data_IF_006549235150
#
_entry.id   IF_006549235150
#
_cell.length_a   1.000
_cell.length_b   1.000
_cell.length_c   1.000
_cell.angle_alpha   90.00
_cell.angle_beta   90.00
_cell.angle_gamma   90.00
#
_symmetry.space_group_name_H-M   'P 1'
#
loop_
_entity.id
_entity.type
_entity.pdbx_description
1 polymer ?
#
# COMPACT_ATOMS: atom_id res chain seq x y z
N UNK A 1 -10.16 -12.49 -16.34
CA UNK A 1 -11.18 -13.22 -16.20
C UNK A 1 -11.34 -13.50 -18.18
N UNK A 2 -11.05 -12.72 -19.10
CA UNK A 2 -10.87 -13.65 -20.66
C UNK A 2 -10.18 -14.96 -20.79
N UNK A 3 -8.48 -14.57 -20.45
CA UNK A 3 -8.08 -15.68 -20.15
C UNK A 3 -8.68 -17.01 -19.32
N UNK A 4 -9.01 -16.94 -18.30
CA UNK A 4 -9.13 -18.01 -17.52
C UNK A 4 -10.69 -18.46 -18.09
N UNK A 5 -11.42 -17.83 -18.94
CA UNK A 5 -12.91 -18.30 -20.00
C UNK A 5 -11.82 -19.06 -20.95
N UNK A 6 -11.30 -18.65 -21.84
CA UNK A 6 -10.73 -19.00 -22.92
C UNK A 6 -10.01 -20.57 -22.20
N UNK A 7 -9.14 -20.43 -21.51
CA UNK A 7 -8.50 -21.65 -20.97
C UNK A 7 -9.63 -22.99 -20.23
N UNK A 8 -10.56 -22.65 -19.57
CA UNK A 8 -11.73 -23.27 -19.39
C UNK A 8 -12.54 -23.87 -20.86
N UNK A 9 -12.28 -23.15 -21.88
CA UNK A 9 -13.15 -23.50 -22.82
C UNK A 9 -12.17 -24.49 -23.68
N UNK A 10 -10.80 -24.44 -23.33
CA UNK A 10 -10.00 -25.62 -24.14
C UNK A 10 -9.60 -26.29 -23.10
N UNK A 11 -10.51 -26.82 -21.98
CA UNK A 11 -10.26 -28.03 -20.97
C UNK A 11 -8.67 -27.98 -20.03
N UNK A 12 -8.44 -26.48 -20.27
CA UNK A 12 -7.04 -26.69 -19.61
C UNK A 12 -6.94 -26.85 -18.16
N UNK A 13 -6.45 -27.34 -17.30
CA UNK A 13 -6.54 -28.34 -15.84
C UNK A 13 -7.02 -27.35 -15.15
N UNK A 14 -7.33 -27.83 -14.13
CA UNK A 14 -7.67 -26.25 -13.32
C UNK A 14 -6.55 -25.76 -12.27
N UNK A 15 -5.64 -26.45 -12.30
CA UNK A 15 -4.30 -25.52 -12.19
C UNK A 15 -3.64 -24.55 -12.59
N UNK A 16 -3.37 -24.89 -14.38
CA UNK A 16 -3.51 -24.31 -15.21
C UNK A 16 -4.18 -23.17 -15.35
N UNK A 17 -5.57 -22.92 -14.96
CA UNK A 17 -6.31 -21.63 -14.88
C UNK A 17 -5.95 -20.75 -13.71
N UNK A 18 -6.27 -21.25 -12.71
CA UNK A 18 -4.95 -20.51 -11.59
C UNK A 18 -4.16 -20.34 -11.46
N UNK A 19 -2.97 -20.33 -12.64
CA UNK A 19 -1.82 -19.75 -12.79
C UNK A 19 -2.31 -18.85 -13.71
N UNK A 20 -2.62 -18.92 -14.86
CA UNK A 20 -3.00 -17.61 -15.93
C UNK A 20 -4.26 -16.64 -14.91
N UNK A 21 -4.61 -17.12 -13.54
CA UNK A 21 -5.90 -15.81 -13.70
C UNK A 21 -4.42 -15.31 -12.42
N UNK A 22 -3.33 -15.89 -11.76
CA UNK A 22 -2.44 -14.75 -11.70
C UNK A 22 -1.58 -14.24 -12.50
N UNK A 23 -1.21 -14.99 -13.33
CA UNK A 23 -0.39 -14.27 -14.05
C UNK A 23 -1.14 -12.84 -14.58
N UNK A 24 -2.28 -12.88 -15.24
CA UNK A 24 -3.03 -12.05 -14.86
C UNK A 24 -3.30 -10.57 -14.26
N UNK A 25 -3.59 -11.08 -12.71
CA UNK A 25 -2.96 -9.87 -11.83
C UNK A 25 -1.45 -9.55 -12.00
N UNK A 26 -0.73 -10.12 -12.39
CA UNK A 26 0.77 -9.56 -11.97
C UNK A 26 1.17 -8.52 -12.85
N UNK A 27 -0.03 -8.84 -14.46
CA UNK A 27 0.52 -8.39 -15.76
C UNK A 27 -0.70 -6.62 -14.91
N UNK A 28 -1.43 -6.76 -14.45
CA UNK A 28 -2.39 -5.94 -14.16
C UNK A 28 -1.47 -4.85 -13.03
N UNK A 29 -1.27 -5.50 -11.90
CA UNK A 29 -0.54 -4.67 -11.19
C UNK A 29 0.64 -3.91 -11.21
N UNK A 30 1.31 -5.08 -12.03
CA UNK A 30 2.54 -4.48 -12.61
C UNK A 30 2.51 -2.93 -13.51
N UNK A 31 1.33 -2.81 -14.23
CA UNK A 31 0.82 -1.74 -14.98
C UNK A 31 0.56 -0.99 -14.08
N UNK A 32 -0.33 -0.90 -13.39
CA UNK A 32 -0.87 -0.20 -12.17
C UNK A 32 0.44 0.38 -11.56
N UNK A 33 1.09 -0.15 -10.89
CA UNK A 33 2.52 0.51 -9.82
C UNK A 33 3.39 1.15 -11.05
N UNK A 34 3.37 0.61 -12.59
CA UNK A 34 4.31 1.43 -13.50
C UNK A 34 5.77 0.88 -13.05
N UNK A 35 5.67 -0.84 -12.28
CA UNK A 35 6.85 -1.39 -11.87
C UNK A 35 6.51 -3.21 -12.12
N UNK A 36 7.01 -4.02 -12.84
CA UNK A 36 6.87 -5.27 -12.93
C UNK A 36 7.27 -6.04 -12.21
N UNK A 37 8.53 -5.24 -11.19
CA UNK A 37 8.78 -6.24 -10.35
C UNK A 37 8.33 -5.80 -8.68
N UNK A 38 7.81 -4.52 -8.52
CA UNK A 38 6.87 -4.25 -7.31
C UNK A 38 5.37 -4.74 -7.53
N UNK A 39 5.01 -4.63 -8.29
CA UNK A 39 3.72 -6.05 -8.98
C UNK A 39 3.65 -7.69 -8.87
N UNK A 40 5.14 -8.03 -8.99
CA UNK A 40 5.09 -9.36 -8.86
C UNK A 40 5.69 -9.67 -7.49
N UNK A 41 6.11 -8.62 -6.43
CA UNK A 41 6.84 -8.67 -5.07
C UNK A 41 5.35 -8.89 -4.62
N UNK A 42 4.59 -7.39 -4.89
CA UNK A 42 3.20 -6.91 -4.07
C UNK A 42 2.06 -8.97 -3.89
N UNK A 43 2.30 -9.41 -5.22
CA UNK A 43 1.43 -10.52 -5.11
C UNK A 43 2.14 -11.70 -4.76
N UNK A 44 3.13 -11.68 -4.35
CA UNK A 44 4.09 -12.90 -3.93
C UNK A 44 3.57 -12.33 -3.02
N UNK A 45 4.06 -11.62 -1.92
CA UNK A 45 4.05 -11.40 -0.51
C UNK A 45 2.30 -11.53 -0.06
N UNK A 46 1.41 -10.97 -0.77
CA UNK A 46 0.18 -10.69 -0.34
C UNK A 46 -0.70 -12.14 -0.82
N UNK A 47 -0.37 -13.02 -1.33
CA UNK A 47 -0.41 -14.15 -1.43
C UNK A 47 0.21 -15.32 -0.42
N UNK A 48 1.16 -15.18 0.19
CA UNK A 48 1.91 -15.57 0.92
C UNK A 48 2.40 -17.22 0.00
N UNK A 49 2.65 -16.99 -0.87
CA UNK A 49 3.42 -17.47 -1.91
C UNK A 49 4.81 -18.04 -1.64
N UNK A 50 4.98 -19.25 -1.35
CA UNK A 50 6.46 -19.89 -0.51
C UNK A 50 6.24 -21.29 -1.29
N UNK A 51 7.51 -21.76 -0.57
CA UNK A 51 8.00 -23.20 -1.17
C UNK A 51 7.97 -23.48 -2.80
N UNK A 52 7.53 -24.77 -3.22
CA UNK A 52 7.42 -25.58 -4.63
C UNK A 52 6.44 -24.57 -5.59
N UNK A 53 5.50 -23.53 -4.81
CA UNK A 53 4.44 -23.10 -5.38
C UNK A 53 4.90 -21.72 -6.02
N UNK A 54 6.25 -21.15 -5.32
CA UNK A 54 6.41 -19.86 -5.86
C UNK A 54 7.18 -20.03 -6.71
N UNK A 55 7.95 -21.10 -7.47
CA UNK A 55 8.25 -20.88 -8.81
C UNK A 55 7.28 -21.19 -9.94
N UNK A 56 6.19 -22.00 -9.57
CA UNK A 56 5.00 -22.50 -10.37
C UNK A 56 4.55 -20.95 -11.31
N UNK A 57 3.74 -20.21 -9.83
CA UNK A 57 3.50 -19.11 -10.30
C UNK A 57 4.33 -17.72 -10.48
N UNK A 58 5.40 -17.35 -9.74
CA UNK A 58 6.07 -16.70 -10.01
C UNK A 58 6.77 -16.55 -11.58
N UNK A 59 7.22 -17.01 -12.06
CA UNK A 59 7.73 -16.96 -13.35
C UNK A 59 7.09 -17.10 -14.68
N UNK A 60 5.34 -17.33 -14.96
CA UNK A 60 4.71 -17.05 -15.34
C UNK A 60 4.14 -15.97 -15.21
N UNK A 61 4.11 -15.58 -13.54
CA UNK A 61 3.85 -14.02 -13.41
C UNK A 61 4.66 -12.91 -13.80
N UNK A 62 5.63 -12.95 -13.62
CA UNK A 62 7.17 -12.40 -13.92
C UNK A 62 6.37 -11.81 -15.52
N UNK A 63 6.80 -12.42 -16.59
CA UNK A 63 6.48 -13.03 -18.16
C UNK A 63 5.63 -11.50 -18.14
N UNK A 64 4.28 -12.20 -17.19
CA UNK A 64 2.86 -11.87 -17.71
C UNK A 64 3.19 -10.34 -17.52
N UNK A 65 3.38 -9.41 -16.56
CA UNK A 65 3.97 -8.75 -15.94
C UNK A 65 4.93 -7.75 -17.03
N UNK A 66 6.13 -8.30 -16.98
CA UNK A 66 7.00 -7.66 -17.96
C UNK A 66 6.05 -7.69 -19.60
N UNK A 67 5.65 -8.41 -19.98
CA UNK A 67 4.79 -8.43 -21.79
C UNK A 67 3.46 -7.10 -21.29
N UNK A 68 3.07 -7.21 -20.22
CA UNK A 68 1.59 -6.30 -20.13
C UNK A 68 2.44 -5.12 -19.90
N UNK A 69 3.44 -4.64 -19.30
CA UNK A 69 4.43 -3.72 -19.04
C UNK A 69 4.56 -2.89 -20.78
N UNK A 70 5.41 -3.72 -21.40
CA UNK A 70 5.89 -3.50 -22.74
C UNK A 70 4.74 -2.91 -23.84
N UNK A 71 3.39 -3.64 -23.38
CA UNK A 71 1.80 -3.53 -24.19
C UNK A 71 1.77 -2.21 -23.95
N UNK A 72 2.13 -1.67 -22.68
CA UNK A 72 1.05 -0.44 -21.94
C UNK A 72 2.34 0.62 -22.65
N UNK A 73 3.77 0.50 -22.76
CA UNK A 73 4.91 1.19 -23.14
C UNK A 73 4.33 1.74 -25.07
N UNK A 74 3.88 0.66 -25.54
CA UNK A 74 3.64 0.44 -27.28
C UNK A 74 2.64 1.18 -27.01
N UNK A 75 1.10 1.00 -26.32
CA UNK A 75 -0.06 1.63 -26.17
C UNK A 75 -0.03 3.52 -26.01
N UNK A 76 1.12 3.88 -25.48
CA UNK A 76 1.83 4.75 -25.20
C UNK A 76 2.16 5.59 -25.67
N UNK A 77 3.10 5.07 -26.71
CA UNK A 77 3.61 5.61 -28.20
C UNK A 77 2.87 5.51 -29.23
N UNK A 78 1.56 4.98 -29.10
CA UNK A 78 0.80 4.80 -30.25
C UNK A 78 -0.05 5.75 -30.02
N UNK A 79 -0.99 6.20 -28.72
CA UNK A 79 -1.57 6.75 -28.38
C UNK A 79 -1.79 8.37 -27.90
N UNK A 80 -0.16 8.77 -27.11
CA UNK A 80 0.20 9.41 -26.46
C UNK A 80 -0.47 10.11 -25.09
N UNK A 81 -1.19 8.64 -24.69
CA UNK A 81 -2.23 9.25 -23.22
C UNK A 81 -1.10 8.58 -22.17
N UNK A 82 0.08 8.51 -22.09
CA UNK A 82 1.03 8.29 -20.74
C UNK A 82 1.10 6.99 -20.20
N UNK A 83 2.28 6.53 -19.56
CA UNK A 83 2.17 5.54 -18.52
C UNK A 83 2.58 5.86 -17.51
N UNK A 84 1.13 4.93 -16.58
CA UNK A 84 1.50 5.58 -15.23
C UNK A 84 2.99 5.10 -14.88
N UNK A 85 3.86 6.18 -14.01
CA UNK A 85 5.00 5.67 -13.23
C UNK A 85 4.96 6.44 -11.53
N UNK A 86 5.21 5.45 -10.82
CA UNK A 86 5.43 5.74 -9.28
C UNK A 86 6.39 6.85 -9.20
N UNK A 87 7.38 6.23 -9.93
CA UNK A 87 8.99 7.28 -10.14
C UNK A 87 8.50 8.74 -10.21
N UNK A 88 9.19 9.49 -9.29
CA UNK A 88 8.81 10.88 -9.00
C UNK A 88 10.23 11.65 -9.76
N UNK A 89 10.18 11.94 -10.79
CA UNK A 89 11.57 13.00 -11.74
C UNK A 89 11.60 14.29 -10.92
N UNK A 90 13.14 14.77 -10.79
CA UNK A 90 13.66 15.64 -10.54
C UNK A 90 13.47 15.56 -8.78
N UNK A 91 13.85 15.22 -7.96
CA UNK A 91 13.84 15.38 -6.31
C UNK A 91 15.41 15.49 -6.75
N UNK A 92 15.94 16.74 -5.21
CA UNK A 92 17.10 16.81 -4.65
C UNK A 92 17.74 15.33 -4.32
N UNK A 93 19.16 15.52 -4.92
CA UNK A 93 20.15 14.29 -4.83
C UNK A 93 20.30 13.94 -3.28
N UNK A 94 20.06 12.48 -2.61
CA UNK A 94 19.88 12.29 -1.68
C UNK A 94 21.45 11.21 -1.28
N UNK A 95 22.38 11.62 -0.28
CA UNK A 95 23.82 11.84 -0.61
C UNK A 95 23.84 10.46 0.81
N UNK A 96 24.88 10.23 1.14
CA UNK A 96 24.93 8.91 1.79
C UNK A 96 24.59 8.83 3.49
N UNK A 97 23.36 7.84 3.73
CA UNK A 97 22.73 7.79 5.16
C UNK A 97 23.60 8.10 6.46
N UNK A 98 23.05 9.06 7.15
CA UNK A 98 23.91 9.27 8.02
C UNK A 98 23.38 9.07 9.83
N UNK A 99 24.05 8.87 11.04
CA UNK A 99 23.35 8.13 12.15
C UNK A 99 22.49 9.00 12.78
N UNK A 100 22.24 10.32 12.23
CA UNK A 100 21.17 11.01 12.76
C UNK A 100 19.53 10.42 12.14
N UNK A 101 20.43 10.18 10.64
CA UNK A 101 18.44 9.54 10.60
C UNK A 101 18.28 8.24 10.66
N UNK A 102 19.19 6.91 10.53
CA UNK A 102 18.25 6.06 11.47
C UNK A 102 17.96 6.46 12.63
N UNK A 103 18.25 7.04 13.51
CA UNK A 103 17.19 7.61 14.56
C UNK A 103 16.19 8.18 14.49
N UNK A 104 15.90 9.13 13.21
CA UNK A 104 14.79 9.05 12.66
C UNK A 104 13.54 8.24 11.92
N UNK A 105 14.75 6.86 11.51
CA UNK A 105 13.76 6.02 11.11
C UNK A 105 13.11 5.07 11.70
N UNK A 106 14.13 5.32 13.43
CA UNK A 106 13.39 4.59 14.46
C UNK A 106 11.78 5.09 14.97
N UNK A 107 11.93 6.65 14.52
CA UNK A 107 10.98 8.05 15.11
C UNK A 107 9.66 7.77 14.43
N UNK A 108 9.55 7.64 13.12
CA UNK A 108 9.06 7.58 11.88
C UNK A 108 8.35 6.23 12.19
N UNK A 109 8.71 4.83 12.27
CA UNK A 109 8.30 3.57 12.45
C UNK A 109 7.74 3.49 13.54
N UNK A 110 8.19 4.18 14.53
CA UNK A 110 6.66 4.05 15.62
C UNK A 110 5.69 4.91 15.36
N UNK A 111 5.96 6.60 15.03
CA UNK A 111 4.96 7.13 14.54
C UNK A 111 4.07 6.37 13.65
N UNK A 112 4.11 5.75 12.75
CA UNK A 112 3.31 4.94 11.71
C UNK A 112 2.58 4.07 12.03
N UNK A 113 3.14 3.53 13.06
CA UNK A 113 2.81 2.15 14.62
C UNK A 113 1.92 2.73 15.19
N UNK A 114 1.98 4.07 15.56
CA UNK A 114 0.62 4.65 16.35
C UNK A 114 -0.51 4.84 15.07
N UNK A 115 -0.12 5.77 14.19
CA UNK A 115 -1.20 6.35 12.88
C UNK A 115 -2.21 5.14 13.01
N UNK A 116 -1.42 4.12 12.09
CA UNK A 116 -2.37 3.12 10.96
C UNK A 116 -3.27 2.17 12.17
N UNK A 117 -2.98 1.77 12.71
CA UNK A 117 -3.66 1.39 14.06
C UNK A 117 -4.79 2.25 14.49
N UNK A 118 -4.50 3.32 14.56
CA UNK A 118 -5.67 4.28 14.90
C UNK A 118 -6.83 4.28 13.74
N UNK A 119 -6.07 4.62 12.51
CA UNK A 119 -6.71 4.26 10.97
C UNK A 119 -7.88 3.31 11.01
N UNK A 120 -7.11 1.84 11.50
CA UNK A 120 -7.88 0.83 11.20
C UNK A 120 -8.43 0.38 12.40
N UNK A 121 -8.48 0.93 13.54
CA UNK A 121 -9.43 0.84 14.47
C UNK A 121 -10.60 1.71 14.48
N UNK A 122 -10.51 2.94 14.02
CA UNK A 122 -12.03 3.79 13.57
C UNK A 122 -12.41 3.22 12.39
N UNK A 123 -12.03 2.53 11.36
CA UNK A 123 -12.32 1.96 10.02
C UNK A 123 -13.01 0.86 10.62
N UNK A 124 -12.84 -0.34 11.71
CA UNK A 124 -13.68 -1.21 11.83
C UNK A 124 -14.78 -1.21 12.90
N UNK A 125 -14.59 0.11 13.99
CA UNK A 125 -15.65 0.70 15.02
C UNK A 125 -16.48 0.97 13.82
N UNK A 126 -16.62 1.81 12.96
CA UNK A 126 -17.74 2.49 11.62
C UNK A 126 -17.80 0.72 11.06
N UNK A 127 -17.70 0.19 11.05
CA UNK A 127 -18.13 -0.91 9.78
C UNK A 127 -19.37 -1.46 10.68
N UNK A 128 -19.28 -1.81 12.00
CA UNK A 128 -20.05 -2.54 12.61
C UNK A 128 -21.78 -1.90 12.43
N UNK A 129 -21.63 -0.09 12.59
CA UNK A 129 -22.68 0.33 11.73
C UNK A 129 -22.86 0.56 10.41
N UNK A 130 -21.85 0.31 9.96
CA UNK A 130 -21.93 0.44 7.87
C UNK A 130 -22.39 -1.29 7.60
N UNK A 131 -22.84 -1.99 8.23
CA UNK A 131 -23.05 -3.02 8.10
C UNK A 131 -24.38 -3.41 8.36
N UNK A 132 -24.85 -2.55 9.25
CA UNK A 132 -25.94 -2.45 10.19
C UNK A 132 -27.16 -1.97 9.36
N UNK A 133 -26.66 -0.29 9.08
CA UNK A 133 -27.82 0.77 8.23
C UNK A 133 -26.71 1.61 7.23
N UNK A 134 -26.46 0.18 6.08
CA UNK A 134 -26.02 0.98 4.62
C UNK A 134 -25.86 1.88 4.10
N UNK A 135 -27.31 1.53 4.06
CA UNK A 135 -28.15 3.09 3.24
C UNK A 135 -27.99 4.85 3.78
N UNK A 136 -27.79 4.35 4.85
CA UNK A 136 -27.70 5.97 5.97
C UNK A 136 -26.18 6.09 6.03
N UNK A 137 -25.64 5.23 6.57
CA UNK A 137 -24.06 5.48 6.89
C UNK A 137 -23.11 6.05 5.64
N UNK A 138 -23.53 5.34 4.52
CA UNK A 138 -22.26 5.11 3.37
C UNK A 138 -22.35 6.31 2.74
N UNK A 139 -23.41 7.37 2.82
CA UNK A 139 -24.06 8.40 2.22
C UNK A 139 -23.33 9.73 3.57
N UNK A 140 -23.45 9.45 4.67
CA UNK A 140 -22.56 9.92 6.00
C UNK A 140 -21.64 9.58 6.02
N UNK A 141 -21.11 8.97 5.41
CA UNK A 141 -19.51 8.49 5.19
C UNK A 141 -19.11 9.95 4.28
N UNK A 142 -20.00 9.69 2.81
CA UNK A 142 -19.40 10.87 2.33
C UNK A 142 -19.33 11.89 2.34
N UNK A 143 -20.15 12.56 3.12
CA UNK A 143 -20.47 13.96 3.92
C UNK A 143 -19.74 14.22 4.70
N UNK A 144 -19.14 13.19 5.20
CA UNK A 144 -17.65 13.42 7.06
C UNK A 144 -16.57 13.62 5.83
N UNK A 145 -16.67 12.71 5.25
CA UNK A 145 -14.91 12.83 4.07
C UNK A 145 -15.22 14.78 3.36
N UNK A 146 -16.25 15.07 3.13
CA UNK A 146 -16.30 16.12 2.03
C UNK A 146 -16.09 17.55 3.33
N UNK A 147 -16.59 17.17 4.44
CA UNK A 147 -16.80 17.85 5.57
C UNK A 147 -15.15 18.53 5.80
N UNK A 148 -14.23 16.97 6.14
CA UNK A 148 -13.09 16.75 5.85
C UNK A 148 -11.58 17.56 5.20
N UNK A 149 -12.10 17.45 4.09
CA UNK A 149 -11.78 18.17 3.37
C UNK A 149 -11.97 19.95 2.83
N UNK A 150 -13.21 20.46 3.36
CA UNK A 150 -13.36 21.46 3.36
C UNK A 150 -13.16 22.17 4.37
N UNK A 151 -12.76 21.89 5.77
CA UNK A 151 -12.12 21.69 7.08
C UNK A 151 -10.69 22.18 6.82
N UNK A 152 -10.21 21.41 6.23
CA UNK A 152 -8.95 20.90 5.42
C UNK A 152 -8.49 22.72 4.39
N UNK A 153 -9.08 22.80 3.23
CA UNK A 153 -9.05 23.88 2.65
C UNK A 153 -9.39 25.09 3.15
N UNK A 154 -10.11 25.68 3.84
CA UNK A 154 -10.69 26.82 4.88
C UNK A 154 -9.52 27.04 5.81
N UNK A 155 -9.39 25.86 6.30
CA UNK A 155 -8.02 26.06 7.37
C UNK A 155 -6.49 26.42 6.57
N UNK A 156 -6.53 25.99 6.07
CA UNK A 156 -5.07 26.18 5.01
C UNK A 156 -5.03 27.14 3.92
N UNK A 157 -5.76 27.07 3.42
CA UNK A 157 -5.83 27.71 1.48
C UNK A 157 -5.42 26.74 0.29
N UNK A 158 -5.53 25.39 1.09
CA UNK A 158 -4.99 24.33 -0.06
C UNK A 158 -5.75 23.96 -0.62
N UNK A 159 -5.44 23.00 -1.81
CA UNK A 159 -6.56 22.24 -2.31
C UNK A 159 -7.49 20.82 -1.40
N UNK A 160 -8.83 21.33 -1.84
CA UNK A 160 -9.72 19.95 -1.16
C UNK A 160 -8.97 18.36 -1.46
N UNK A 161 -8.63 18.21 -2.76
CA UNK A 161 -8.13 17.07 -3.64
C UNK A 161 -6.98 16.21 -2.43
N UNK A 162 -6.14 17.43 -1.58
CA UNK A 162 -5.28 16.58 -0.80
C UNK A 162 -6.40 15.72 0.32
N UNK A 163 -7.35 15.88 0.46
CA UNK A 163 -7.54 14.97 1.68
C UNK A 163 -8.75 14.22 0.73
N UNK A 164 -9.67 14.65 -0.41
CA UNK A 164 -9.90 13.29 -1.43
C UNK A 164 -9.38 12.58 -1.69
N UNK A 165 -10.00 11.64 -2.54
CA UNK A 165 -9.44 10.35 -2.83
C UNK A 165 -8.36 9.62 -2.48
N UNK A 166 -7.46 8.60 -3.50
CA UNK A 166 -6.33 7.93 -3.14
C UNK A 166 -5.27 8.71 -2.85
N UNK A 167 -5.18 9.86 -2.99
CA UNK A 167 -3.87 10.41 -2.90
C UNK A 167 -3.14 10.43 -4.08
N UNK A 168 -3.01 9.07 -5.08
CA UNK A 168 -2.02 9.16 -5.96
C UNK A 168 -1.82 10.53 -6.78
N UNK A 169 -3.01 11.16 -7.44
CA UNK A 169 -2.14 11.96 -8.30
C UNK A 169 -1.62 13.49 -7.66
N UNK A 170 -2.42 13.58 -5.96
CA UNK A 170 -1.36 14.22 -5.32
C UNK A 170 0.18 14.42 -4.39
N UNK A 171 0.30 12.92 -4.66
CA UNK A 171 1.68 12.37 -3.90
C UNK A 171 2.80 13.67 -4.54
N UNK A 172 2.93 13.44 -6.25
CA UNK A 172 4.13 14.17 -6.35
C UNK A 172 4.26 15.66 -6.40
N UNK A 173 2.63 16.22 -6.83
CA UNK A 173 3.01 17.53 -6.00
C UNK A 173 3.12 18.36 -4.67
N UNK A 174 2.31 17.24 -3.64
CA UNK A 174 2.78 17.37 -1.95
C UNK A 174 4.63 17.26 -2.22
N UNK A 175 5.20 16.31 -2.95
CA UNK A 175 6.52 16.60 -2.38
C UNK A 175 7.55 17.31 -3.18
N UNK A 176 7.01 17.70 -4.56
CA UNK A 176 8.08 18.98 -5.28
C UNK A 176 7.36 20.29 -4.52
N UNK A 177 6.53 20.56 -4.12
CA UNK A 177 6.09 21.67 -3.49
C UNK A 177 6.50 21.41 -2.53
N UNK A 178 6.58 20.89 -1.08
CA UNK A 178 6.76 20.49 0.17
C UNK A 178 7.25 21.86 0.35
N UNK A 179 8.15 22.93 0.36
CA UNK A 179 8.31 23.88 0.98
C UNK A 179 7.46 24.83 1.09
N UNK A 180 6.03 25.00 0.21
CA UNK A 180 4.98 25.49 0.49
C UNK A 180 3.56 25.03 1.62
N UNK A 181 4.21 24.26 2.24
CA UNK A 181 3.59 23.82 3.30
C UNK A 181 3.50 24.02 4.71
N UNK A 182 3.01 24.84 5.26
CA UNK A 182 3.61 25.42 7.08
C UNK A 182 3.46 23.52 7.36
N UNK A 183 4.37 23.31 8.72
CA UNK A 183 4.53 22.42 10.09
C UNK A 183 2.72 22.03 10.32
N UNK A 184 1.82 22.99 10.35
CA UNK A 184 0.74 23.25 11.13
C UNK A 184 -0.46 22.54 9.75
N UNK A 185 0.01 23.20 8.81
CA UNK A 185 -0.95 22.63 7.41
C UNK A 185 -0.95 21.00 7.00
N UNK A 186 0.32 20.52 7.48
CA UNK A 186 0.94 19.64 7.29
C UNK A 186 0.24 18.32 8.68
N UNK A 187 0.21 18.62 9.21
CA UNK A 187 -0.81 17.98 10.85
C UNK A 187 -1.96 17.79 10.67
N UNK A 188 -2.89 18.77 10.00
CA UNK A 188 -4.18 18.84 9.79
C UNK A 188 -4.42 18.24 8.43
N UNK A 189 -3.61 18.02 7.83
CA UNK A 189 -3.67 16.98 6.42
C UNK A 189 -3.24 15.93 6.57
N UNK A 190 -2.76 15.46 7.47
CA UNK A 190 -2.63 14.34 8.34
C UNK A 190 -3.45 13.58 9.40
N UNK A 191 -4.45 14.65 10.11
CA UNK A 191 -5.48 14.05 10.75
C UNK A 191 -7.04 14.31 10.00
N UNK A 192 -6.65 14.96 8.66
CA UNK A 192 -7.95 14.63 8.25
C UNK A 192 -8.00 13.89 7.03
N UNK A 193 -7.23 13.67 6.57
CA UNK A 193 -6.55 12.57 5.66
C UNK A 193 -7.05 10.80 5.94
N UNK A 194 -6.09 10.70 7.53
CA UNK A 194 -6.19 9.86 8.32
C UNK A 194 -7.83 9.13 8.88
N UNK A 195 -8.22 10.50 8.97
CA UNK A 195 -9.71 10.59 9.44
C UNK A 195 -10.81 10.01 8.10
N UNK A 196 -10.64 10.55 7.03
CA UNK A 196 -11.09 10.42 6.01
C UNK A 196 -10.71 9.36 5.35
N UNK A 197 -9.50 8.45 5.49
CA UNK A 197 -9.16 7.57 5.01
C UNK A 197 -9.76 6.20 5.86
N UNK A 198 -10.01 6.48 7.59
CA UNK A 198 -10.65 5.61 8.50
C UNK A 198 -12.27 5.23 7.78
N UNK A 199 -12.72 6.29 7.95
CA UNK A 199 -14.15 6.65 7.61
C UNK A 199 -14.47 5.73 5.91
N UNK A 200 -13.67 5.81 4.82
CA UNK A 200 -13.77 5.41 3.84
C UNK A 200 -13.60 4.12 3.73
N UNK A 201 -12.43 3.16 4.53
CA UNK A 201 -12.16 2.27 4.64
C UNK A 201 -13.71 1.36 5.39
N UNK A 202 -14.23 1.79 6.20
CA UNK A 202 -15.83 1.26 6.78
C UNK A 202 -16.55 1.01 6.14
N UNK A 203 -16.77 2.33 4.75
CA UNK A 203 -18.09 2.15 4.14
C UNK A 203 -17.67 1.72 2.91
N UNK A 204 -16.64 2.31 1.98
CA UNK A 204 -16.17 2.01 0.90
C UNK A 204 -15.50 0.87 0.27
N UNK A 205 -15.35 0.68 -0.57
CA UNK A 205 -14.59 -0.67 -1.56
C UNK A 205 -13.51 0.15 -2.20
N UNK A 206 -12.13 0.72 -1.88
CA UNK A 206 -10.92 1.03 -2.29
C UNK A 206 -9.60 0.21 -1.95
N UNK A 207 -8.33 0.50 -2.54
CA UNK A 207 -7.08 -0.28 -2.46
C UNK A 207 -6.74 0.88 -1.64
N UNK A 208 -5.95 0.07 -0.49
CA UNK A 208 -4.69 0.95 0.88
C UNK A 208 -3.78 1.19 0.00
N UNK A 209 -3.63 1.35 -0.95
CA UNK A 209 -1.40 1.06 -1.13
C UNK A 209 -1.52 3.10 -1.35
N UNK A 210 -2.31 3.70 -2.02
CA UNK A 210 -1.96 4.99 -2.17
C UNK A 210 -2.19 5.93 -1.09
N UNK A 211 -3.15 5.86 -0.45
CA UNK A 211 -3.58 6.30 0.73
C UNK A 211 -3.01 6.27 1.93
N UNK A 212 -2.23 5.20 2.11
CA UNK A 212 -0.72 4.89 3.04
C UNK A 212 0.36 5.52 2.86
N UNK A 213 0.19 5.62 1.28
CA UNK A 213 1.34 5.99 0.98
C UNK A 213 1.58 7.39 1.06
N UNK A 214 0.22 8.45 0.49
CA UNK A 214 0.18 10.16 0.91
C UNK A 214 0.18 10.12 2.13
N UNK A 215 -0.52 9.45 3.17
CA UNK A 215 -0.50 9.37 4.77
C UNK A 215 0.94 9.71 5.34
N UNK A 216 1.72 8.53 4.72
CA UNK A 216 3.52 8.45 5.40
C UNK A 216 4.38 9.41 4.39
N UNK A 217 4.23 9.96 3.05
CA UNK A 217 4.74 11.06 3.00
C UNK A 217 4.46 12.48 3.90
N UNK A 218 3.26 12.34 3.91
CA UNK A 218 2.68 13.75 4.76
C UNK A 218 3.87 13.73 6.17
N UNK A 219 3.33 13.02 6.76
CA UNK A 219 4.01 12.18 7.98
C UNK A 219 5.69 12.87 7.71
N UNK A 220 6.28 12.32 6.52
CA UNK A 220 7.74 12.13 6.37
C UNK A 220 8.33 13.53 6.13
N UNK A 221 7.33 14.41 5.34
CA UNK A 221 8.04 15.74 4.84
C UNK A 221 7.25 16.64 6.89
N UNK A 222 6.23 16.64 7.44
CA UNK A 222 6.10 17.46 8.56
C UNK A 222 7.30 17.17 9.17
N UNK A 223 7.76 16.00 9.81
CA UNK A 223 8.98 15.48 10.55
C UNK A 223 10.78 16.12 9.90
N UNK A 224 10.62 16.22 8.59
CA UNK A 224 11.49 16.95 7.64
C UNK A 224 12.20 18.31 7.94
N UNK A 225 10.65 19.13 8.79
CA UNK A 225 11.03 20.70 9.47
C UNK A 225 12.15 20.57 10.27
N UNK A 226 11.80 19.39 11.22
CA UNK A 226 13.28 19.31 11.86
C UNK A 226 15.18 19.06 11.45
N UNK A 227 15.61 19.40 12.47
CA UNK A 227 16.85 19.66 12.35
C UNK A 227 17.22 17.74 12.32
N UNK A 228 18.19 17.43 11.57
CA UNK A 228 19.20 16.14 10.90
C UNK A 228 18.44 15.18 10.38
N UNK A 229 16.92 16.06 9.64
CA UNK A 229 16.16 14.72 8.68
C UNK A 229 16.05 15.51 7.06
N UNK A 230 16.56 15.22 6.67
CA UNK A 230 16.54 15.10 4.99
C UNK A 230 14.70 15.14 4.40
N UNK A 231 14.77 15.80 3.57
CA UNK A 231 13.09 15.63 3.13
C UNK A 231 12.93 14.65 2.42
N UNK A 232 13.73 14.24 1.47
CA UNK A 232 13.79 12.85 0.73
C UNK A 232 13.73 11.78 1.47
N UNK A 233 14.51 11.53 2.77
CA UNK A 233 14.95 10.72 3.91
C UNK A 233 13.10 10.49 4.38
N UNK A 234 13.11 11.71 4.96
CA UNK A 234 11.65 11.57 5.88
C UNK A 234 10.41 10.76 4.92
N UNK A 235 10.11 11.18 3.61
CA UNK A 235 9.50 10.86 2.65
C UNK A 235 9.40 9.45 2.30
N UNK A 236 10.52 9.02 1.92
CA UNK A 236 11.03 7.67 2.17
C UNK A 236 10.84 6.74 3.12
N UNK A 237 10.93 7.11 4.20
CA UNK A 237 10.68 6.32 5.50
C UNK A 237 9.50 5.89 5.95
N UNK A 238 8.56 7.33 5.52
CA UNK A 238 7.14 7.95 5.85
C UNK A 238 6.69 6.86 4.97
N UNK A 239 6.55 6.66 3.88
CA UNK A 239 6.33 5.93 3.04
C UNK A 239 6.18 4.47 3.58
N UNK A 240 7.17 4.16 3.43
CA UNK A 240 8.01 2.26 3.78
C UNK A 240 7.22 1.76 4.74
N UNK A 241 6.97 2.91 6.20
CA UNK A 241 6.42 2.97 7.49
C UNK A 241 5.17 2.92 7.45
N UNK A 242 4.72 3.60 6.72
CA UNK A 242 2.85 3.61 6.67
C UNK A 242 2.53 2.75 6.06
N UNK A 243 3.19 2.61 4.91
CA UNK A 243 2.72 1.16 3.74
C UNK A 243 2.48 -0.33 4.51
N UNK A 244 3.92 -0.62 5.30
CA UNK A 244 4.06 -1.46 5.93
C UNK A 244 2.93 -1.98 7.17
N UNK A 245 2.63 -1.07 7.68
CA UNK A 245 1.32 -0.49 8.98
C UNK A 245 0.05 -0.51 8.12
N UNK A 246 -0.20 -0.51 7.26
CA UNK A 246 -1.46 -0.41 6.57
C UNK A 246 -1.20 -1.76 5.60
N UNK A 247 -0.43 -2.21 4.96
CA UNK A 247 -0.86 -3.68 4.25
C UNK A 247 -0.46 -4.92 4.77
N UNK A 248 0.67 -4.69 5.74
CA UNK A 248 1.34 -5.68 6.25
C UNK A 248 2.11 -6.74 5.41
N UNK A 249 3.33 -5.94 4.16
CA UNK A 249 3.50 -6.27 3.14
C UNK A 249 5.22 -5.53 3.70
N UNK A 250 5.75 -6.11 4.43
CA UNK A 250 7.18 -5.67 4.37
C UNK A 250 7.91 -5.47 3.00
N UNK A 251 8.30 -6.40 2.76
CA UNK A 251 9.40 -6.31 1.31
C UNK A 251 8.61 -5.31 0.16
N UNK A 252 7.49 -5.38 -0.24
CA UNK A 252 6.41 -4.69 -1.10
C UNK A 252 6.58 -3.18 -0.98
N UNK A 253 6.30 -3.17 0.82
CA UNK A 253 6.62 -1.56 1.45
C UNK A 253 8.01 -0.53 1.47
N UNK A 254 8.73 -1.56 1.24
CA UNK A 254 10.27 -1.04 1.46
C UNK A 254 10.33 -0.97 -0.46
N UNK A 255 10.20 -1.88 -1.37
CA UNK A 255 10.04 -1.87 -2.54
C UNK A 255 9.08 -0.46 -3.43
N UNK A 256 8.04 -0.25 -2.60
CA UNK A 256 7.32 0.89 -2.90
C UNK A 256 7.90 2.07 -2.86
N UNK A 257 8.38 2.21 -1.19
CA UNK A 257 9.32 3.63 -1.14
C UNK A 257 10.31 3.89 -2.10
N UNK A 258 11.34 3.18 -2.03
CA UNK A 258 12.38 2.74 -2.84
C UNK A 258 12.62 3.31 -4.37
N UNK A 259 11.57 2.76 -5.07
CA UNK A 259 11.09 2.88 -6.26
C UNK A 259 10.60 4.12 -7.13
N UNK A 260 9.87 4.58 -6.34
CA UNK A 260 9.02 6.46 -5.63
C UNK A 260 10.24 7.09 -6.10
N UNK A 261 11.50 7.28 -5.20
CA UNK A 261 12.71 7.64 -5.33
C UNK A 261 13.66 7.54 -6.66
N UNK A 262 13.27 6.20 -7.47
CA UNK A 262 14.18 6.35 -8.41
C UNK A 262 15.55 6.52 -8.46
N UNK A 263 16.76 7.08 -8.80
CA UNK A 263 18.01 6.97 -9.15
C UNK A 263 18.32 7.29 -6.86
N UNK A 264 17.38 7.95 -6.48
CA UNK A 264 17.78 8.24 -4.88
C UNK A 264 17.35 6.65 -3.80
N UNK A 265 16.70 6.00 -4.46
CA UNK A 265 15.76 4.81 -3.99
C UNK A 265 17.39 3.93 -3.13
N UNK A 266 17.87 3.80 -4.04
CA UNK A 266 19.29 2.89 -3.38
C UNK A 266 19.85 3.01 -2.48
N UNK A 267 19.88 4.20 -2.21
CA UNK A 267 21.22 5.22 -1.26
C UNK A 267 19.91 5.08 0.14
N UNK A 268 18.10 5.80 -0.37
CA UNK A 268 17.85 5.93 1.23
C UNK A 268 17.13 4.28 2.21
N UNK A 269 17.24 3.17 0.97
CA UNK A 269 16.80 1.66 1.21
C UNK A 269 17.58 1.61 2.76
N UNK A 270 18.53 1.55 2.93
CA UNK A 270 18.71 1.34 4.34
C UNK A 270 17.73 2.16 5.43
N UNK A 271 18.07 2.92 5.36
CA UNK A 271 17.01 3.49 6.51
C UNK A 271 15.45 3.34 6.06
N UNK A 272 14.87 3.19 4.96
CA UNK A 272 13.43 2.76 4.72
C UNK A 272 13.47 1.29 5.50
N UNK A 273 14.21 0.59 5.09
CA UNK A 273 14.27 -0.87 6.14
C UNK A 273 13.96 -0.89 7.26
N UNK A 274 14.79 -0.22 7.81
CA UNK A 274 14.94 0.24 9.41
C UNK A 274 13.46 0.59 9.86
N UNK A 275 12.90 1.34 9.31
CA UNK A 275 11.85 2.45 9.53
C UNK A 275 10.63 1.37 9.23
N UNK A 276 10.57 0.49 8.52
CA UNK A 276 9.39 -0.52 7.56
C UNK A 276 9.50 -1.75 8.53
N UNK A 277 11.03 -2.23 9.17
CA UNK A 277 10.68 -3.42 10.61
C UNK A 277 10.50 -2.74 11.88
N UNK A 278 10.97 -1.84 12.33
CA UNK A 278 10.39 -0.86 13.37
C UNK A 278 9.08 -0.60 13.22
N UNK A 279 8.22 -0.38 12.10
CA UNK A 279 7.03 0.22 12.21
C UNK A 279 6.05 -1.52 12.26
N UNK A 280 6.53 -2.23 11.38
CA UNK A 280 5.69 -3.61 11.57
C UNK A 280 6.01 -4.17 13.38
N UNK A 281 6.88 -4.71 13.23
CA UNK A 281 7.14 -4.86 14.96
C UNK A 281 6.19 -3.83 16.05
N UNK A 282 6.49 -2.54 15.60
CA UNK A 282 5.39 -1.61 16.53
C UNK A 282 4.09 -2.33 16.46
N UNK A 283 3.70 -1.78 15.35
CA UNK A 283 2.46 -2.14 14.96
C UNK A 283 1.38 -3.48 15.30
N UNK A 284 2.44 -4.57 15.02
CA UNK A 284 2.75 -5.89 15.77
C UNK A 284 2.22 -6.51 17.33
N UNK A 285 2.73 -5.50 17.94
CA UNK A 285 2.85 -5.26 19.27
C UNK A 285 1.33 -4.66 19.88
N UNK A 286 1.27 -3.63 19.20
CA UNK A 286 0.19 -2.77 19.57
C UNK A 286 -1.39 -3.31 19.17
N UNK A 287 -1.75 -3.53 18.10
CA UNK A 287 -2.84 -4.62 17.37
C UNK A 287 -2.92 -5.71 17.92
N UNK A 288 -3.87 -6.05 18.94
CA UNK A 288 -4.30 -7.19 19.42
C UNK A 288 -4.35 -8.06 17.83
N UNK A 289 -3.64 -9.53 17.44
CA UNK A 289 -3.42 -10.36 16.75
C UNK A 289 -5.20 -11.02 16.49
N UNK A 290 -5.97 -10.84 15.32
CA UNK A 290 -6.75 -11.56 15.05
C UNK A 290 -6.96 -13.10 15.23
N UNK A 291 -7.73 -12.97 16.21
CA UNK A 291 -7.80 -14.77 16.55
C UNK A 291 -8.36 -14.80 15.75
N UNK A 292 -7.57 -15.89 14.65
CA UNK A 292 -8.27 -16.83 13.67
C UNK A 292 -6.81 -17.50 12.60
N UNK A 293 -6.46 -18.36 12.52
CA UNK A 293 -5.82 -19.21 12.35
C UNK A 293 -5.95 -20.00 12.40
N UNK A 294 -6.20 -20.64 13.69
CA UNK A 294 -6.34 -22.21 14.29
C UNK A 294 -7.76 -23.04 13.81
N UNK A 295 -8.46 -22.13 12.98
CA UNK A 295 -9.70 -23.47 12.37
C UNK A 295 -9.34 -24.07 11.12
N UNK A 296 -8.18 -23.50 10.00
CA UNK A 296 -7.97 -24.32 9.43
C UNK A 296 -7.30 -25.65 9.44
N UNK A 297 -6.53 -25.69 10.91
CA UNK A 297 -5.90 -26.99 10.87
C UNK A 297 -6.71 -27.94 11.67
N UNK A 298 -7.60 -27.90 12.73
CA UNK A 298 -8.45 -28.72 12.96
C UNK A 298 -9.29 -29.55 12.13
N UNK A 299 -9.90 -29.24 10.71
CA UNK A 299 -10.64 -29.80 9.41
C UNK A 299 -9.81 -30.75 8.87
N UNK A 300 -8.10 -30.57 8.53
CA UNK A 300 -7.55 -31.41 8.03
C UNK A 300 -7.07 -32.75 8.72
N UNK A 301 -7.08 -32.46 10.36
CA UNK A 301 -7.17 -33.60 10.85
C UNK A 301 -7.93 -34.68 11.10
N UNK A 302 -9.42 -34.36 11.22
CA UNK A 302 -10.65 -34.78 11.29
C UNK A 302 -10.72 -35.75 9.83
N UNK A 303 -10.56 -35.36 8.83
CA UNK A 303 -10.78 -36.48 7.65
C UNK A 303 -9.88 -37.37 7.33
N UNK A 304 -8.49 -37.08 7.69
CA UNK A 304 -8.24 -38.25 8.09
C UNK A 304 -8.00 -39.88 8.82
N UNK A 305 -8.95 -39.25 9.77
CA UNK A 305 -9.37 -40.71 10.48
C UNK A 305 -10.90 -41.55 10.30
N UNK A 306 -11.34 -40.97 9.68
CA UNK A 306 -12.61 -41.70 9.06
C UNK A 306 -12.48 -42.86 7.60
N UNK A 307 -10.96 -42.67 7.14
CA UNK A 307 -11.13 -43.47 6.43
C UNK A 307 -10.48 -44.96 6.34
N UNK A 308 -9.92 -44.73 7.93
CA UNK A 308 -9.26 -46.10 8.55
C UNK A 308 -10.50 -46.97 9.02
N UNK A 309 -11.13 -46.80 9.03
CA UNK A 309 -12.42 -47.50 9.76
C UNK A 309 -13.30 -48.45 8.81
N UNK A 310 -13.08 -47.90 7.85
CA UNK A 310 -14.39 -48.76 6.56
C UNK A 310 -13.41 -49.74 5.76
N UNK A 311 -12.54 -50.16 6.10
CA UNK A 311 -11.45 -51.51 5.21
C UNK A 311 -11.14 -52.42 6.20
N UNK A 312 -11.55 -52.73 7.91
CA UNK A 312 -11.10 -53.94 8.22
C UNK A 312 -12.84 -54.42 8.41
#
# INVERSE_FOLDING_TARGET
MLATKLARRRQVPEQGVRVLAAAGSFAAIATLLGSPLTGAFLLMEAAGLGGPMLGLVLLPGLLAAGIGSLIFIGLDNLTGLGTFSLALPGLPGFGQPTVAEFGWAIVIGVAAALVGPGIRWLARFLQTYADKWTMIVVPLAGVAVAVLAIIYAEATGKATSDVLFSGQNELDPLITHAASYSVGALVLLLACKGLAYGVSLSSFRGEPIFPAMFIGAVGGIALSHLPGLPLIAGVAMGIGAMSVVMLTLPLTSVLLATLLLASDGLAVMPLVIVAVVVAHVAAARIAPRPAAQSAGSEHAGRGAHTDSAAQA
#
